data_IF_652231222060
#
_entry.id   IF_652231222060
#
_cell.length_a   1.000
_cell.length_b   1.000
_cell.length_c   1.000
_cell.angle_alpha   90.00
_cell.angle_beta   90.00
_cell.angle_gamma   90.00
#
_symmetry.space_group_name_H-M   'P 1'
#
loop_
_entity.id
_entity.type
_entity.pdbx_description
1 polymer ?
#
# COMPACT_ATOMS: atom_id res chain seq x y z
N UNK A 1 -14.76 1.07 15.87
CA UNK A 1 -14.85 0.03 14.29
C UNK A 1 -15.01 0.86 12.94
N UNK A 2 -14.11 1.53 12.03
CA UNK A 2 -14.24 1.80 10.88
C UNK A 2 -14.78 1.17 9.81
N UNK A 3 -15.17 1.61 8.59
CA UNK A 3 -15.13 1.68 7.40
C UNK A 3 -14.06 1.99 6.40
N UNK A 4 -13.58 1.01 5.74
CA UNK A 4 -12.48 1.30 4.58
C UNK A 4 -12.60 0.46 3.74
N UNK A 5 -12.99 1.43 2.65
CA UNK A 5 -12.86 1.18 0.98
C UNK A 5 -11.36 0.84 0.34
N UNK A 6 -11.58 0.15 -0.42
CA UNK A 6 -10.07 -0.14 -0.76
C UNK A 6 -10.09 -0.34 -2.38
N UNK A 7 -9.31 0.34 -3.52
CA UNK A 7 -9.37 0.54 -5.00
C UNK A 7 -8.49 -0.35 -4.97
N UNK A 8 -9.09 -1.72 -5.34
CA UNK A 8 -7.80 -3.15 -5.94
C UNK A 8 -7.74 -4.01 -4.71
N UNK A 9 -8.48 -5.20 -5.49
CA UNK A 9 -8.26 -6.35 -4.83
C UNK A 9 -6.95 -6.95 -5.32
N UNK A 10 -5.73 -6.85 -5.58
CA UNK A 10 -4.34 -7.06 -5.66
C UNK A 10 -3.67 -7.70 -4.13
N UNK A 11 -2.45 -8.20 -4.83
CA UNK A 11 -2.24 -8.91 -3.51
C UNK A 11 -1.44 -8.17 -2.03
N UNK A 12 -0.91 -7.14 -2.21
CA UNK A 12 -1.31 -6.27 -1.42
C UNK A 12 -2.44 -5.41 -0.55
N UNK A 13 -3.54 -5.06 -1.70
CA UNK A 13 -4.82 -4.45 -0.80
C UNK A 13 -5.37 -5.58 -0.54
N UNK A 14 -5.52 -7.10 -0.95
CA UNK A 14 -6.61 -7.87 -0.40
C UNK A 14 -5.71 -8.17 1.07
N UNK A 15 -4.23 -8.26 1.13
CA UNK A 15 -3.44 -8.77 2.35
C UNK A 15 -3.87 -7.48 3.67
N UNK A 16 -3.78 -6.27 3.22
CA UNK A 16 -3.93 -4.94 4.68
C UNK A 16 -6.02 -5.01 4.52
N UNK A 17 -6.42 -5.44 3.56
CA UNK A 17 -8.24 -5.37 3.82
C UNK A 17 -8.19 -6.51 4.83
N UNK A 18 -7.77 -7.60 4.44
CA UNK A 18 -7.82 -8.71 5.57
C UNK A 18 -7.45 -8.90 6.58
N UNK A 19 -6.15 -7.88 7.14
CA UNK A 19 -5.37 -7.12 8.38
C UNK A 19 -6.27 -6.25 8.93
N UNK A 20 -6.62 -5.25 8.40
CA UNK A 20 -7.87 -4.54 8.50
C UNK A 20 -9.03 -5.48 9.22
N UNK A 21 -10.17 -6.06 8.38
CA UNK A 21 -10.93 -6.93 8.84
C UNK A 21 -10.86 -7.47 10.45
N UNK A 22 -9.46 -8.30 10.27
CA UNK A 22 -9.36 -9.18 11.57
C UNK A 22 -9.19 -8.34 12.97
N UNK A 23 -8.98 -7.24 12.81
CA UNK A 23 -9.30 -5.51 13.70
C UNK A 23 -10.49 -5.83 14.07
N UNK A 24 -11.28 -6.34 13.16
CA UNK A 24 -12.89 -5.59 13.29
C UNK A 24 -13.26 -4.72 12.77
N UNK A 25 -12.75 -4.11 11.78
CA UNK A 25 -13.21 -3.47 10.36
C UNK A 25 -14.13 -3.93 9.64
N UNK A 26 -14.86 -2.66 8.84
CA UNK A 26 -15.29 -3.78 7.59
C UNK A 26 -14.94 -2.87 6.11
N UNK A 27 -14.78 -4.02 5.70
CA UNK A 27 -14.06 -3.56 4.36
C UNK A 27 -14.87 -3.60 3.20
N UNK A 28 -14.40 -2.81 2.19
CA UNK A 28 -15.29 -2.47 1.04
C UNK A 28 -14.05 -3.10 -0.24
N UNK A 29 -14.27 -3.72 -0.96
CA UNK A 29 -13.10 -3.72 -2.01
C UNK A 29 -13.50 -3.63 -3.30
N UNK A 30 -13.02 -2.43 -4.41
CA UNK A 30 -13.01 -2.54 -5.62
C UNK A 30 -12.45 -3.50 -6.56
N UNK A 31 -12.53 -3.95 -7.35
CA UNK A 31 -12.07 -4.61 -8.42
C UNK A 31 -13.01 -4.39 -9.73
N UNK A 32 -12.23 -4.10 -10.78
CA UNK A 32 -12.76 -4.30 -12.26
C UNK A 32 -12.76 -5.69 -12.45
N UNK A 33 -12.42 -6.91 -12.09
CA UNK A 33 -12.39 -8.12 -12.57
C UNK A 33 -13.37 -8.86 -11.67
N UNK A 34 -14.28 -9.26 -12.55
CA UNK A 34 -15.39 -9.89 -11.54
C UNK A 34 -15.09 -11.35 -11.18
N UNK A 35 -14.45 -12.13 -11.66
CA UNK A 35 -13.58 -13.27 -10.97
C UNK A 35 -13.06 -13.32 -9.35
N UNK A 36 -12.58 -11.79 -9.24
CA UNK A 36 -11.76 -11.15 -8.32
C UNK A 36 -12.77 -10.99 -6.99
N UNK A 37 -14.06 -10.42 -7.58
CA UNK A 37 -15.12 -10.21 -7.00
C UNK A 37 -16.07 -11.20 -6.19
N UNK A 38 -15.95 -12.26 -7.30
CA UNK A 38 -16.72 -13.81 -6.96
C UNK A 38 -15.96 -13.98 -6.14
N UNK A 39 -14.50 -14.21 -6.29
CA UNK A 39 -13.28 -15.48 -5.19
C UNK A 39 -13.43 -14.68 -4.02
N UNK A 40 -13.59 -13.28 -3.82
CA UNK A 40 -13.72 -12.74 -2.29
C UNK A 40 -14.90 -13.08 -1.60
N UNK A 41 -16.32 -12.80 -2.49
CA UNK A 41 -17.85 -12.81 -2.21
C UNK A 41 -18.20 -14.32 -1.65
N UNK A 42 -17.62 -14.80 -2.54
CA UNK A 42 -18.36 -16.38 -2.67
C UNK A 42 -17.28 -17.54 -2.34
N UNK A 43 -16.29 -17.57 -2.61
CA UNK A 43 -15.49 -18.30 -2.20
C UNK A 43 -14.02 -18.36 -1.35
N UNK A 44 -14.75 -16.98 -0.89
CA UNK A 44 -13.34 -16.24 0.50
C UNK A 44 -11.84 -16.50 0.30
N UNK A 45 -12.06 -16.05 -0.92
CA UNK A 45 -10.69 -16.53 -1.40
C UNK A 45 -9.78 -15.51 -1.90
N UNK A 46 -8.47 -15.32 -3.11
CA UNK A 46 -8.07 -14.45 -3.43
C UNK A 46 -6.75 -15.31 -3.97
N UNK A 47 -6.48 -16.64 -4.37
CA UNK A 47 -6.19 -17.54 -5.34
C UNK A 47 -5.03 -17.20 -6.84
N UNK A 48 -5.77 -16.20 -6.79
CA UNK A 48 -5.30 -15.19 -8.53
C UNK A 48 -3.59 -14.53 -7.51
N UNK A 49 -4.35 -14.05 -6.70
CA UNK A 49 -2.73 -13.34 -6.65
C UNK A 49 -2.22 -14.13 -4.63
N UNK A 50 -2.99 -14.68 -4.02
CA UNK A 50 -2.83 -15.22 -2.82
C UNK A 50 -3.11 -16.63 -2.22
N UNK A 51 -2.33 -17.59 -2.43
CA UNK A 51 -2.63 -18.62 -2.29
C UNK A 51 -3.05 -19.06 -1.04
N UNK A 52 -4.53 -20.05 -0.40
CA UNK A 52 -5.17 -20.47 0.56
C UNK A 52 -4.87 -19.47 1.41
N UNK A 53 -5.06 -17.83 1.42
CA UNK A 53 -5.37 -16.99 1.72
C UNK A 53 -7.52 -17.26 2.05
N UNK A 54 -7.62 -16.87 3.46
CA UNK A 54 -9.26 -16.91 3.81
C UNK A 54 -9.44 -15.32 4.23
N UNK A 55 -10.54 -15.31 3.42
CA UNK A 55 -11.56 -13.47 3.77
C UNK A 55 -12.25 -13.49 4.30
N UNK A 56 -12.46 -13.25 5.78
CA UNK A 56 -12.90 -12.64 6.07
C UNK A 56 -14.39 -12.07 5.88
N UNK A 57 -15.38 -12.62 6.90
CA UNK A 57 -16.88 -12.52 6.34
C UNK A 57 -17.35 -10.93 6.02
N UNK A 58 -16.46 -9.80 6.59
CA UNK A 58 -16.72 -8.52 7.22
C UNK A 58 -15.82 -7.85 5.72
N UNK A 59 -15.40 -8.84 4.89
CA UNK A 59 -15.07 -7.99 3.72
C UNK A 59 -15.92 -8.72 2.81
N UNK A 60 -16.38 -7.37 1.67
CA UNK A 60 -17.44 -7.29 0.56
C UNK A 60 -16.54 -6.98 -0.52
N UNK A 61 -16.88 -7.56 -1.38
CA UNK A 61 -16.04 -6.69 -2.99
C UNK A 61 -16.75 -6.58 -3.86
N UNK A 62 -16.81 -5.45 -4.84
CA UNK A 62 -17.72 -4.33 -5.81
C UNK A 62 -17.03 -4.62 -6.91
N UNK A 63 -17.86 -4.61 -8.26
CA UNK A 63 -17.40 -4.24 -9.40
C UNK A 63 -17.60 -2.09 -9.82
N UNK A 64 -18.34 -2.04 -8.68
CA UNK A 64 -18.98 -0.71 -8.94
C UNK A 64 -18.25 -0.14 -7.69
N UNK A 65 -17.55 1.40 -8.47
CA UNK A 65 -17.15 2.17 -6.76
C UNK A 65 -18.26 2.90 -6.37
N UNK A 66 -19.19 3.21 -6.89
CA UNK A 66 -20.76 4.00 -6.45
C UNK A 66 -21.02 3.15 -5.34
N UNK A 67 -20.92 1.61 -5.47
CA UNK A 67 -21.47 0.66 -4.18
C UNK A 67 -20.16 0.86 -3.45
N UNK A 68 -19.03 0.54 -3.53
CA UNK A 68 -17.79 0.63 -2.67
C UNK A 68 -17.45 1.26 -1.60
N UNK A 69 -17.73 2.80 -2.36
CA UNK A 69 -16.72 3.81 -1.50
C UNK A 69 -17.69 4.17 -0.74
N UNK A 70 -18.78 4.68 -0.80
CA UNK A 70 -19.36 5.45 -0.42
C UNK A 70 -19.96 5.33 1.38
N UNK A 71 -19.86 6.63 1.98
CA UNK A 71 -19.85 6.47 3.51
C UNK A 71 -18.42 5.71 4.05
N UNK A 72 -17.89 5.51 3.57
CA UNK A 72 -16.29 4.80 3.60
C UNK A 72 -15.39 6.18 4.89
N UNK A 73 -15.22 5.51 6.00
CA UNK A 73 -14.03 6.18 6.94
C UNK A 73 -12.38 6.53 6.17
N UNK A 74 -12.17 5.71 5.70
CA UNK A 74 -10.67 5.72 4.78
C UNK A 74 -11.20 4.95 3.76
N UNK A 75 -10.09 5.53 2.94
CA UNK A 75 -10.38 4.86 0.97
C UNK A 75 -8.82 4.48 1.25
N UNK A 76 -8.26 3.45 0.60
CA UNK A 76 -6.83 3.14 0.19
C UNK A 76 -6.97 2.85 -1.24
N UNK A 77 -6.11 3.37 -1.88
CA UNK A 77 -5.55 3.38 -3.64
C UNK A 77 -4.44 2.28 -3.13
N UNK A 78 -5.16 1.07 -3.73
CA UNK A 78 -4.00 -0.52 -4.20
C UNK A 78 -3.77 -0.64 -4.91
N UNK A 79 -4.38 0.00 -6.17
CA UNK A 79 -3.45 0.25 -7.40
C UNK A 79 -2.04 0.57 -8.11
N UNK A 80 -1.54 -0.05 -9.02
CA UNK A 80 -0.24 0.04 -9.77
C UNK A 80 -0.04 1.76 -9.81
N UNK A 81 1.05 2.02 -9.70
CA UNK A 81 1.54 3.90 -9.67
C UNK A 81 1.12 4.38 -10.93
N UNK A 82 1.17 3.89 -12.18
CA UNK A 82 0.98 3.89 -13.08
C UNK A 82 -0.80 4.05 -13.38
N UNK A 83 -1.68 3.93 -12.33
CA UNK A 83 -2.90 3.91 -12.32
C UNK A 83 -3.65 5.29 -11.02
N UNK A 84 -2.59 5.44 -10.37
CA UNK A 84 -2.96 6.22 -9.11
C UNK A 84 -3.70 7.56 -9.57
N UNK A 85 -3.32 8.48 -10.40
CA UNK A 85 -3.99 9.44 -11.26
C UNK A 85 -5.59 9.40 -11.50
N UNK A 86 -5.74 7.88 -12.58
CA UNK A 86 -7.01 7.78 -12.77
C UNK A 86 -7.50 6.99 -11.82
N UNK A 87 -7.13 6.61 -10.65
CA UNK A 87 -8.04 6.15 -9.48
C UNK A 87 -8.54 7.28 -8.46
N UNK A 88 -7.59 8.24 -8.27
CA UNK A 88 -7.61 9.41 -7.66
C UNK A 88 -8.72 10.10 -8.55
N UNK A 89 -9.07 10.29 -9.25
CA UNK A 89 -9.98 10.93 -10.21
C UNK A 89 -11.04 10.47 -10.34
N UNK A 90 -10.98 9.11 -10.32
CA UNK A 90 -12.25 8.32 -9.96
C UNK A 90 -13.04 8.31 -8.88
N UNK A 91 -12.32 8.65 -7.89
CA UNK A 91 -13.22 9.04 -6.43
C UNK A 91 -13.59 9.88 -6.06
N UNK A 92 -13.68 11.33 -7.34
CA UNK A 92 -13.74 12.54 -6.74
C UNK A 92 -15.39 12.58 -6.66
N UNK A 93 -15.77 13.46 -5.75
CA UNK A 93 -17.00 13.18 -5.59
C UNK A 93 -17.78 11.95 -4.70
N UNK A 94 -17.19 11.16 -4.91
CA UNK A 94 -17.38 9.54 -4.32
C UNK A 94 -17.53 9.39 -2.96
N UNK A 95 -16.46 10.28 -2.10
CA UNK A 95 -16.08 10.44 -0.89
C UNK A 95 -16.14 11.74 -0.69
N UNK A 96 -16.42 11.96 1.04
CA UNK A 96 -16.70 13.29 1.27
C UNK A 96 -15.09 13.98 1.10
N UNK A 97 -14.64 14.94 1.38
CA UNK A 97 -13.20 15.73 1.21
C UNK A 97 -12.56 15.88 2.43
N UNK A 98 -13.47 15.44 3.55
CA UNK A 98 -13.03 14.85 4.99
C UNK A 98 -12.04 13.63 5.34
N UNK A 99 -12.66 12.87 4.27
CA UNK A 99 -12.50 11.18 4.35
C UNK A 99 -10.37 11.48 4.01
N UNK A 100 -9.65 10.35 4.66
CA UNK A 100 -8.08 10.62 4.57
C UNK A 100 -7.97 9.50 3.38
N UNK A 101 -7.02 9.57 2.52
CA UNK A 101 -6.97 8.41 1.04
C UNK A 101 -5.50 8.34 1.63
N UNK A 102 -5.93 7.13 1.75
CA UNK A 102 -4.55 6.36 1.96
C UNK A 102 -3.62 5.45 0.26
N UNK A 103 -2.55 5.88 -0.22
CA UNK A 103 -1.54 5.54 -1.22
C UNK A 103 -0.90 4.55 -0.56
N UNK A 104 -0.99 3.33 -1.13
CA UNK A 104 0.24 2.02 -1.09
C UNK A 104 0.95 1.57 -1.90
N UNK A 105 0.75 2.20 -3.18
CA UNK A 105 1.19 2.12 -3.91
C UNK A 105 2.65 2.68 -3.89
N UNK A 106 3.65 2.06 -4.94
CA UNK A 106 5.01 2.68 -4.68
C UNK A 106 5.70 2.70 -5.59
N UNK A 107 6.31 4.08 -5.71
CA UNK A 107 6.94 4.52 -7.55
C UNK A 107 6.61 6.42 -7.62
N UNK A 108 7.22 7.16 -8.55
CA UNK A 108 6.91 8.13 -9.22
C UNK A 108 5.89 7.46 -10.50
N UNK A 109 5.21 9.19 -10.60
CA UNK A 109 4.87 9.24 -11.70
C UNK A 109 5.45 9.20 -13.46
N UNK A 110 5.18 8.59 -14.28
CA UNK A 110 6.45 8.91 -15.74
C UNK A 110 5.36 10.06 -16.31
N UNK A 111 6.49 10.70 -16.63
CA UNK A 111 6.53 12.15 -17.69
C UNK A 111 6.46 13.38 -16.68
N UNK A 112 5.84 13.26 -15.52
CA UNK A 112 5.73 14.60 -14.59
C UNK A 112 6.74 14.55 -13.84
N UNK A 113 7.70 13.46 -13.42
CA UNK A 113 8.23 13.22 -12.00
C UNK A 113 8.08 13.59 -10.59
N UNK A 114 6.37 13.66 -10.46
CA UNK A 114 5.56 13.46 -9.41
C UNK A 114 5.74 12.44 -8.49
N UNK A 115 5.74 12.83 -7.35
CA UNK A 115 5.79 11.62 -5.97
C UNK A 115 4.01 11.19 -6.05
N UNK A 116 3.41 10.16 -5.63
CA UNK A 116 1.96 9.35 -5.83
C UNK A 116 0.95 10.71 -4.84
N UNK A 117 2.01 11.47 -3.58
CA UNK A 117 0.77 12.21 -3.04
C UNK A 117 0.93 13.36 -4.04
N UNK A 118 1.74 14.08 -4.17
CA UNK A 118 1.25 15.40 -5.45
C UNK A 118 1.00 14.67 -6.08
N UNK A 119 0.41 13.79 -6.94
CA UNK A 119 -0.64 13.26 -8.12
C UNK A 119 -1.64 13.02 -7.21
N UNK A 120 -2.08 12.66 -6.24
CA UNK A 120 -3.51 12.51 -5.95
C UNK A 120 -4.15 13.81 -5.57
N UNK A 121 -3.32 14.94 -4.77
CA UNK A 121 -3.63 16.13 -4.43
C UNK A 121 -3.66 17.01 -5.08
N UNK A 122 -3.23 17.08 -6.76
CA UNK A 122 -4.00 17.19 -8.05
C UNK A 122 -5.15 17.17 -8.33
N UNK A 123 -5.36 15.73 -8.05
CA UNK A 123 -6.98 15.22 -8.27
C UNK A 123 -8.14 15.41 -7.31
N UNK A 124 -7.67 15.52 -6.45
CA UNK A 124 -9.00 15.39 -5.21
C UNK A 124 -8.15 16.37 -3.84
N UNK A 125 -9.24 16.77 -2.91
CA UNK A 125 -9.03 17.90 -1.95
C UNK A 125 -8.69 17.02 -0.89
N UNK A 126 -9.21 15.79 -0.76
CA UNK A 126 -8.84 14.95 0.56
C UNK A 126 -7.51 15.20 0.98
N UNK A 127 -7.39 15.03 2.47
CA UNK A 127 -6.22 14.30 2.69
C UNK A 127 -5.42 13.36 2.38
N UNK A 128 -4.31 13.55 2.02
CA UNK A 128 -3.82 12.47 1.37
C UNK A 128 -2.07 11.25 2.43
N UNK A 129 -2.33 10.36 2.73
CA UNK A 129 -1.35 9.41 3.29
C UNK A 129 -0.55 8.84 2.75
N UNK A 130 0.68 8.30 2.78
CA UNK A 130 1.70 7.30 2.27
C UNK A 130 1.52 6.39 3.44
N UNK A 131 1.39 5.27 3.22
CA UNK A 131 1.80 3.73 3.41
C UNK A 131 2.77 2.92 2.86
N UNK A 132 4.09 3.08 3.22
CA UNK A 132 5.27 2.66 2.34
C UNK A 132 6.42 2.20 3.30
N UNK A 133 6.77 0.62 2.83
CA UNK A 133 7.86 0.26 3.21
C UNK A 133 8.67 -1.33 3.02
N UNK A 134 9.20 -1.58 3.27
CA UNK A 134 10.09 -2.88 3.16
C UNK A 134 8.98 -4.16 3.68
N UNK A 135 8.01 -4.65 2.80
CA UNK A 135 6.48 -5.03 2.57
C UNK A 135 6.21 -6.10 1.68
N UNK A 136 6.41 -7.28 1.81
CA UNK A 136 5.41 -8.43 0.79
C UNK A 136 4.33 -8.60 1.27
N UNK A 137 2.69 -8.76 0.09
CA UNK A 137 2.17 -8.87 0.32
C UNK A 137 1.59 -10.38 1.00
N UNK A 138 2.32 -11.43 0.20
CA UNK A 138 2.44 -12.56 1.50
C UNK A 138 2.82 -12.75 2.70
N UNK A 139 3.98 -12.12 2.76
CA UNK A 139 3.89 -11.90 4.57
C UNK A 139 2.92 -11.31 5.11
N UNK A 140 2.53 -10.55 4.56
CA UNK A 140 1.46 -9.41 5.51
C UNK A 140 0.01 -10.15 5.55
N UNK A 141 -0.10 -11.41 5.06
CA UNK A 141 -1.57 -12.20 4.55
C UNK A 141 -1.22 -13.39 5.62
N UNK A 142 0.16 -13.48 5.72
CA UNK A 142 0.34 -14.80 6.66
C UNK A 142 0.52 -14.06 7.96
N UNK A 143 0.53 -12.72 8.57
CA UNK A 143 0.93 -12.40 9.80
C UNK A 143 2.74 -12.34 10.23
N UNK A 144 3.20 -12.89 9.22
CA UNK A 144 4.80 -12.34 9.57
C UNK A 144 5.08 -11.23 9.63
N UNK A 145 6.01 -10.89 10.96
CA UNK A 145 6.71 -9.39 11.61
C UNK A 145 6.78 -8.56 10.21
N UNK A 146 6.04 -7.62 10.47
CA UNK A 146 6.66 -5.95 8.71
C UNK A 146 6.67 -5.06 9.43
N UNK A 147 7.42 -4.56 8.75
CA UNK A 147 7.65 -3.03 9.77
C UNK A 147 7.00 -1.63 8.10
N UNK A 148 6.66 -0.93 8.24
CA UNK A 148 6.05 0.20 7.31
C UNK A 148 6.22 1.13 8.06
N UNK A 149 6.15 2.57 7.32
CA UNK A 149 6.44 4.11 7.59
C UNK A 149 4.85 4.54 7.11
N UNK A 150 4.82 5.65 8.11
CA UNK A 150 3.19 6.14 7.21
C UNK A 150 3.68 7.77 7.56
N UNK A 151 3.55 8.94 6.19
CA UNK A 151 3.87 10.17 6.43
C UNK A 151 2.63 10.99 5.30
N UNK A 152 2.18 12.09 6.06
CA UNK A 152 1.47 12.63 5.54
C UNK A 152 1.69 14.44 5.32
N UNK A 153 1.44 15.39 4.87
CA UNK A 153 1.47 16.54 5.30
C UNK A 153 0.49 17.36 6.71
N UNK A 154 -0.15 16.55 6.91
CA UNK A 154 -0.77 16.74 8.14
C UNK A 154 -0.31 15.24 9.13
N UNK A 155 0.26 15.38 9.84
CA UNK A 155 0.68 14.62 10.86
C UNK A 155 -0.04 13.54 12.04
N UNK A 156 -0.79 14.42 12.22
CA UNK A 156 -2.34 14.24 12.82
C UNK A 156 -2.97 12.38 11.86
N UNK A 157 -3.17 13.11 11.09
CA UNK A 157 -3.49 11.70 10.14
C UNK A 157 -2.75 11.09 9.71
N UNK A 158 -1.54 11.33 9.59
CA UNK A 158 -0.81 10.10 9.49
C UNK A 158 -0.33 9.30 10.88
N UNK A 159 -1.04 9.90 12.21
CA UNK A 159 -1.00 8.94 13.34
C UNK A 159 -2.20 8.37 13.48
N UNK A 160 -3.30 8.59 12.94
CA UNK A 160 -4.88 7.86 13.20
C UNK A 160 -4.52 6.57 12.04
N UNK A 161 -4.01 6.90 10.88
CA UNK A 161 -3.54 5.97 10.26
C UNK A 161 -2.94 4.79 10.55
N UNK A 162 -1.28 5.57 11.26
CA UNK A 162 -0.65 4.22 12.45
C UNK A 162 -1.13 3.58 13.13
N UNK A 163 -2.74 3.82 13.70
CA UNK A 163 -3.23 3.29 14.87
C UNK A 163 -4.21 2.11 14.23
N UNK A 164 -4.95 2.23 13.27
CA UNK A 164 -5.60 1.89 11.86
C UNK A 164 -4.89 1.14 11.57
N UNK A 165 -3.78 0.90 11.07
CA UNK A 165 -3.03 -0.19 10.89
C UNK A 165 -2.07 -1.53 11.41
N UNK A 166 -1.65 -0.50 12.90
CA UNK A 166 -1.00 -1.06 13.57
C UNK A 166 -1.36 -2.38 14.38
N UNK A 167 -0.58 -3.51 14.73
CA UNK A 167 -0.64 -4.64 14.76
C UNK A 167 -0.04 -5.07 15.45
N UNK A 168 -0.08 -6.35 16.25
CA UNK A 168 1.25 -7.11 16.77
C UNK A 168 2.63 -7.46 15.96
N UNK A 169 2.33 -7.97 14.65
CA UNK A 169 3.13 -8.13 13.73
C UNK A 169 2.92 -7.00 12.79
N UNK A 170 2.15 -6.63 12.49
CA UNK A 170 2.63 -5.09 10.96
C UNK A 170 2.56 -3.90 11.99
N UNK A 171 3.91 -3.58 12.37
CA UNK A 171 4.50 -2.02 12.80
C UNK A 171 4.47 -1.20 12.23
N UNK A 172 3.64 -0.13 12.46
CA UNK A 172 3.67 1.26 11.72
C UNK A 172 4.50 2.66 12.59
N UNK A 173 5.22 3.23 11.85
CA UNK A 173 5.96 4.17 12.13
C UNK A 173 5.38 5.41 11.57
N UNK A 174 5.33 6.70 12.15
CA UNK A 174 5.12 8.13 11.45
C UNK A 174 6.27 8.83 11.23
N UNK A 175 6.68 9.48 10.33
CA UNK A 175 7.66 9.87 9.33
C UNK A 175 7.39 11.39 9.25
N UNK A 176 7.98 12.56 9.45
CA UNK A 176 7.63 13.80 8.96
C UNK A 176 7.96 14.24 7.53
N UNK A 177 9.19 13.05 6.92
CA UNK A 177 9.70 13.17 5.80
C UNK A 177 8.96 12.81 4.82
N UNK A 178 7.52 13.12 4.20
CA UNK A 178 6.51 12.67 3.38
C UNK A 178 7.73 12.46 1.93
N UNK A 179 8.43 13.18 1.46
CA UNK A 179 9.11 12.69 0.53
C UNK A 179 10.00 11.46 0.58
N UNK A 180 11.23 11.49 1.47
CA UNK A 180 11.99 10.53 1.90
C UNK A 180 11.25 9.07 1.97
N UNK A 181 10.19 8.99 2.46
CA UNK A 181 9.62 8.24 2.69
C UNK A 181 8.71 7.99 1.58
N UNK A 182 8.26 8.13 0.47
CA UNK A 182 7.34 8.16 -0.83
C UNK A 182 8.90 7.67 -1.89
N UNK A 183 10.08 8.13 -1.74
CA UNK A 183 11.40 8.33 -2.48
C UNK A 183 11.81 6.78 -2.38
N UNK A 184 11.70 6.60 -1.28
CA UNK A 184 12.69 5.35 -0.87
C UNK A 184 11.46 4.06 -0.77
N UNK A 185 10.30 3.95 -0.63
CA UNK A 185 9.69 3.06 -1.49
C UNK A 185 9.89 3.10 -3.05
N UNK A 186 9.90 4.43 -3.79
CA UNK A 186 9.98 4.34 -5.56
C UNK A 186 11.38 3.41 -5.56
N UNK A 187 12.80 3.53 -4.54
CA UNK A 187 13.84 2.91 -5.33
C UNK A 187 14.07 2.08 -4.38
N UNK A 188 13.24 1.26 -3.62
CA UNK A 188 13.47 0.03 -3.25
C UNK A 188 13.50 -1.35 -4.25
N UNK A 189 13.24 -0.97 -5.20
CA UNK A 189 13.39 -2.25 -6.14
C UNK A 189 14.79 -2.25 -6.53
N UNK A 190 15.18 -1.26 -7.26
CA UNK A 190 16.77 -1.25 -7.22
C UNK A 190 17.62 -1.30 -6.06
N UNK A 191 17.68 -0.93 -4.97
CA UNK A 191 18.14 -1.91 -3.80
C UNK A 191 18.31 -3.76 -4.04
N UNK A 192 17.25 -3.68 -4.39
CA UNK A 192 16.93 -5.50 -4.04
C UNK A 192 17.51 -5.97 -5.48
N UNK A 193 17.32 -5.48 -6.47
CA UNK A 193 18.45 -5.65 -8.02
C UNK A 193 19.87 -5.70 -7.60
N UNK A 194 20.26 -4.73 -6.87
CA UNK A 194 21.90 -4.58 -6.31
C UNK A 194 21.92 -5.91 -5.66
N UNK A 195 21.35 -5.91 -4.37
CA UNK A 195 21.80 -7.27 -3.73
C UNK A 195 21.64 -8.15 -4.25
N UNK A 196 20.93 -8.84 -5.69
CA UNK A 196 20.68 -9.86 -6.14
C UNK A 196 21.76 -10.02 -6.32
N UNK A 197 22.45 -8.76 -7.49
CA UNK A 197 23.46 -9.23 -8.75
C UNK A 197 25.20 -9.79 -7.51
N UNK A 198 24.70 -8.89 -6.34
CA UNK A 198 25.87 -8.98 -5.25
C UNK A 198 25.92 -10.48 -4.76
N UNK A 199 24.66 -10.92 -4.48
CA UNK A 199 24.45 -12.29 -3.98
C UNK A 199 24.81 -13.40 -4.99
N UNK A 200 24.42 -12.92 -6.03
CA UNK A 200 24.54 -13.91 -7.64
C UNK A 200 26.38 -14.10 -8.04
N UNK A 201 26.75 -12.79 -7.74
CA UNK A 201 28.55 -12.90 -8.25
C UNK A 201 29.23 -13.19 -6.29
N UNK A 202 28.32 -13.87 -5.63
CA UNK A 202 28.65 -14.32 -4.40
C UNK A 202 29.91 -13.26 -3.20
N UNK A 203 29.67 -12.31 -3.24
CA UNK A 203 30.00 -11.77 -2.68
C UNK A 203 29.49 -11.51 -0.77
N UNK A 204 28.33 -12.48 -0.40
CA UNK A 204 28.28 -12.84 0.49
C UNK A 204 27.51 -11.66 1.36
N UNK A 205 26.80 -12.00 2.28
CA UNK A 205 26.09 -11.02 4.06
C UNK A 205 26.58 -9.79 3.69
N UNK A 206 28.02 -9.71 4.19
CA UNK A 206 29.11 -8.45 4.61
C UNK A 206 28.96 -7.82 3.43
N UNK A 207 28.89 -7.97 2.42
CA UNK A 207 29.08 -7.23 1.02
C UNK A 207 28.17 -6.01 0.47
N UNK A 208 27.03 -6.76 1.18
CA UNK A 208 25.84 -5.11 1.55
C UNK A 208 26.20 -4.01 2.03
N UNK A 209 26.73 -4.00 3.56
CA UNK A 209 26.93 -3.25 4.60
C UNK A 209 28.22 -2.77 5.16
N UNK A 210 29.42 -3.23 4.19
CA UNK A 210 30.15 -2.81 3.50
C UNK A 210 30.80 -1.50 2.86
N UNK A 211 30.57 0.07 3.12
CA UNK A 211 30.59 0.95 2.69
C UNK A 211 32.25 1.14 2.04
N UNK A 212 33.29 0.88 2.78
CA UNK A 212 35.27 0.85 2.59
C UNK A 212 35.03 -0.29 1.06
N UNK A 213 34.45 -1.60 1.26
CA UNK A 213 34.47 -1.99 -0.09
C UNK A 213 33.98 -1.58 -1.58
N UNK A 214 32.56 -0.97 -1.23
CA UNK A 214 31.46 0.12 -1.84
C UNK A 214 32.50 1.09 -2.74
N UNK A 215 33.36 2.37 -1.93
CA UNK A 215 34.00 3.27 -2.00
C UNK A 215 35.49 2.44 -3.03
N UNK A 216 35.63 1.37 -2.36
CA UNK A 216 37.32 0.76 -2.98
C UNK A 216 36.32 0.07 -4.73
N UNK A 217 35.68 -0.48 -4.81
CA UNK A 217 35.25 -0.93 -5.85
C UNK A 217 34.60 -0.04 -7.18
N UNK A 218 34.17 1.56 -6.03
CA UNK A 218 34.17 2.48 -7.31
C UNK A 218 34.55 3.76 -7.72
N UNK A 219 35.88 3.65 -6.87
CA UNK A 219 36.65 4.68 -6.53
C UNK A 219 36.25 6.41 -6.52
N UNK A 220 35.42 6.23 -5.41
CA UNK A 220 34.63 7.00 -4.67
C UNK A 220 35.34 8.17 -3.57
#
# INVERSE_FOLDING_TARGET
>A
MSKVAFLGGGSFGIALAILLANKGNVISVYDRNSNVVEDINVNRRNDKFIKGLNVPKNVTAYNSLEEAIPNSDYVVLAVPSHVIRSAARSIKGLVKESVPVICIAKGIEEGTNKTLVEVIEEEINNPVVILSGPSHAEEVAFDIPTTVLTSSNNMKIAEEVQDLFMTKTFRVYTNDDLIGVEVGGAVKNIIALAAGVCDGLGYGDIGYMDYDKITKYFNL
#
